data_IF_485457942095
#
_entry.id   IF_485457942095
#
_cell.length_a   1.000
_cell.length_b   1.000
_cell.length_c   1.000
_cell.angle_alpha   90.00
_cell.angle_beta   90.00
_cell.angle_gamma   90.00
#
_symmetry.space_group_name_H-M   'P 1'
#
loop_
_entity.id
_entity.type
_entity.pdbx_description
1 polymer ?
#
# COMPACT_ATOMS: atom_id res chain seq x y z
N UNK A 1 16.40 11.45 -14.06
CA UNK A 1 17.12 10.86 -13.08
C UNK A 1 17.03 9.85 -12.16
N UNK A 2 18.11 8.50 -11.94
CA UNK A 2 17.28 7.62 -11.11
C UNK A 2 17.66 7.92 -9.91
N UNK A 3 17.04 7.50 -8.90
CA UNK A 3 17.65 7.79 -7.69
C UNK A 3 16.75 6.10 -6.30
N UNK A 4 17.38 6.53 -5.07
CA UNK A 4 16.88 5.19 -4.25
C UNK A 4 17.69 5.91 -2.94
N UNK A 5 16.60 6.24 -2.27
CA UNK A 5 15.65 7.10 -1.15
C UNK A 5 15.93 5.99 0.05
N UNK A 6 15.99 6.48 0.83
CA UNK A 6 15.97 5.92 2.75
C UNK A 6 16.01 6.75 3.33
N UNK A 7 14.69 6.44 4.35
CA UNK A 7 14.57 7.59 5.25
C UNK A 7 14.25 6.59 6.57
N UNK A 8 14.58 7.22 7.21
CA UNK A 8 14.09 6.30 9.05
C UNK A 8 14.66 7.35 10.17
N UNK A 9 14.30 6.82 11.31
CA UNK A 9 14.69 7.44 12.54
C UNK A 9 15.76 6.84 12.97
N UNK A 10 16.93 7.41 13.57
CA UNK A 10 17.69 6.92 14.58
C UNK A 10 17.50 6.79 16.24
N UNK A 11 18.35 6.15 17.02
CA UNK A 11 18.24 6.31 18.47
C UNK A 11 18.54 7.71 18.55
N UNK A 12 17.52 8.54 19.51
CA UNK A 12 17.14 9.79 20.32
C UNK A 12 18.21 10.01 20.68
N UNK A 13 19.37 9.10 21.24
CA UNK A 13 20.74 9.25 22.13
C UNK A 13 21.60 9.74 21.48
N UNK A 14 21.58 9.46 20.33
CA UNK A 14 22.64 9.62 19.09
C UNK A 14 22.97 11.04 18.78
N UNK A 15 24.56 11.20 19.01
CA UNK A 15 24.92 12.49 19.01
C UNK A 15 25.04 13.40 17.80
N UNK A 16 24.71 14.13 17.45
CA UNK A 16 25.18 15.01 16.15
C UNK A 16 26.71 14.53 15.35
N UNK A 17 27.64 15.04 16.54
CA UNK A 17 28.79 14.93 16.14
C UNK A 17 29.55 13.61 15.90
N UNK A 18 28.97 12.27 16.28
CA UNK A 18 28.95 10.94 16.44
C UNK A 18 28.66 10.77 14.86
N UNK A 19 27.07 11.18 14.44
CA UNK A 19 26.75 10.68 13.26
C UNK A 19 27.44 11.60 12.51
N UNK A 20 27.86 12.79 12.08
CA UNK A 20 29.13 13.17 11.35
C UNK A 20 30.12 12.87 10.95
N UNK A 21 30.62 12.28 11.78
CA UNK A 21 31.71 11.38 12.08
C UNK A 21 31.68 10.37 11.29
N UNK A 22 30.49 9.78 11.43
CA UNK A 22 30.61 8.09 10.73
C UNK A 22 30.32 8.56 9.67
N UNK A 23 30.06 9.74 8.88
CA UNK A 23 29.73 10.08 8.17
C UNK A 23 31.09 10.11 7.02
N UNK A 24 31.67 10.40 7.40
CA UNK A 24 33.42 10.89 7.06
C UNK A 24 33.77 9.64 6.73
N UNK A 25 34.18 8.51 8.10
CA UNK A 25 34.45 7.48 7.99
C UNK A 25 33.73 6.47 6.71
N UNK A 26 32.68 6.78 6.66
CA UNK A 26 32.21 6.39 5.62
C UNK A 26 32.55 6.14 4.36
N UNK A 27 33.20 7.48 3.79
CA UNK A 27 33.63 7.92 2.77
C UNK A 27 34.96 8.06 2.67
N UNK A 28 36.01 7.82 3.96
CA UNK A 28 37.25 7.18 4.00
C UNK A 28 37.48 5.69 4.19
N UNK A 29 36.31 4.91 4.40
CA UNK A 29 36.64 3.67 4.41
C UNK A 29 36.08 3.11 3.11
N UNK A 30 35.77 3.75 1.84
CA UNK A 30 35.51 3.71 0.73
C UNK A 30 36.94 3.18 0.00
N UNK A 31 37.04 2.15 -0.49
CA UNK A 31 38.30 1.21 -1.20
C UNK A 31 38.77 2.25 -2.09
N UNK A 32 38.18 3.01 -3.10
CA UNK A 32 38.73 3.81 -3.97
C UNK A 32 38.36 5.35 -3.78
N UNK A 33 38.40 5.65 -2.49
CA UNK A 33 38.54 7.20 -2.28
C UNK A 33 39.75 7.53 -2.86
N UNK A 34 39.56 9.40 -2.69
CA UNK A 34 41.03 9.97 -3.20
C UNK A 34 41.39 10.80 -1.53
N UNK A 35 40.23 10.87 -0.82
CA UNK A 35 40.54 11.76 0.56
C UNK A 35 41.15 11.05 1.63
N UNK A 36 41.96 11.64 2.56
CA UNK A 36 42.87 10.84 3.70
C UNK A 36 42.16 11.21 4.90
N UNK A 37 42.33 10.89 5.94
CA UNK A 37 42.22 11.42 7.10
C UNK A 37 42.87 12.72 7.73
N UNK A 38 43.61 12.90 7.63
CA UNK A 38 44.04 14.25 7.33
C UNK A 38 43.62 15.29 6.96
N UNK A 39 42.81 15.00 5.87
CA UNK A 39 42.56 16.34 5.00
C UNK A 39 41.29 16.78 5.66
N UNK A 40 40.47 15.86 6.78
CA UNK A 40 39.39 15.97 7.37
C UNK A 40 39.90 16.85 8.79
N UNK A 41 40.71 16.52 9.13
CA UNK A 41 41.22 17.05 11.13
C UNK A 41 40.98 18.96 11.14
N UNK A 42 40.08 18.69 11.81
CA UNK A 42 39.34 20.17 12.01
C UNK A 42 38.15 20.36 11.19
N UNK A 43 37.34 19.67 10.36
CA UNK A 43 35.98 19.72 10.20
C UNK A 43 35.17 18.85 11.67
N UNK A 44 34.14 19.51 11.58
CA UNK A 44 33.37 19.27 13.02
C UNK A 44 31.76 19.35 12.52
N UNK A 45 30.58 19.05 13.18
CA UNK A 45 29.26 18.98 12.68
C UNK A 45 28.99 20.32 12.26
N UNK A 46 29.89 21.57 12.94
CA UNK A 46 29.40 23.48 12.95
C UNK A 46 30.14 23.60 12.12
N UNK A 47 30.73 23.22 11.14
CA UNK A 47 31.58 23.95 10.16
C UNK A 47 31.18 23.31 8.55
N UNK A 48 30.57 24.28 7.87
CA UNK A 48 30.38 24.40 6.49
C UNK A 48 31.33 24.07 5.47
N UNK A 49 31.45 23.19 4.85
CA UNK A 49 32.93 23.37 3.87
C UNK A 49 32.98 22.37 2.58
N UNK A 50 33.33 22.91 1.31
CA UNK A 50 33.30 22.56 -0.24
C UNK A 50 34.71 21.82 -0.34
N UNK A 51 35.34 20.67 -0.35
CA UNK A 51 36.06 20.13 -0.75
C UNK A 51 36.29 19.23 -2.03
N UNK A 52 36.88 19.56 -3.16
CA UNK A 52 37.34 18.78 -3.83
C UNK A 52 38.52 18.20 -4.48
N UNK A 53 38.69 16.72 -4.07
CA UNK A 53 40.23 16.14 -4.97
C UNK A 53 39.71 15.07 -6.03
N UNK A 54 40.29 15.35 -7.21
CA UNK A 54 40.32 14.30 -8.31
C UNK A 54 38.72 14.33 -8.89
N UNK A 55 38.26 13.27 -8.80
CA UNK A 55 36.68 13.18 -9.21
C UNK A 55 35.78 13.35 -8.20
N UNK A 56 36.42 13.84 -7.24
CA UNK A 56 35.47 13.58 -5.79
C UNK A 56 35.18 14.85 -5.34
N UNK A 57 34.07 14.77 -4.60
CA UNK A 57 33.44 16.28 -4.19
C UNK A 57 32.68 16.03 -2.61
N UNK A 58 33.08 16.64 -1.77
CA UNK A 58 32.45 16.95 -0.44
C UNK A 58 32.01 18.14 0.05
N UNK A 59 30.66 17.95 0.10
CA UNK A 59 29.86 19.45 0.44
C UNK A 59 28.73 18.82 1.96
N UNK A 60 29.15 20.12 2.66
CA UNK A 60 28.40 20.13 4.12
C UNK A 60 27.89 21.61 4.33
N UNK A 61 26.83 21.49 4.82
CA UNK A 61 26.43 22.35 5.35
C UNK A 61 25.15 22.30 6.33
N UNK A 62 24.72 23.24 7.68
CA UNK A 62 24.13 23.16 8.55
C UNK A 62 23.43 23.96 8.73
N UNK A 63 22.15 23.79 9.71
CA UNK A 63 21.68 25.07 10.38
C UNK A 63 21.02 24.66 12.17
N UNK A 64 21.17 25.55 12.80
CA UNK A 64 21.15 25.18 14.05
C UNK A 64 20.05 26.41 15.03
N UNK A 65 19.14 26.04 15.63
CA UNK A 65 18.49 26.67 16.17
C UNK A 65 18.13 26.36 17.43
N UNK A 66 17.29 27.14 18.16
CA UNK A 66 17.20 26.18 19.76
C UNK A 66 16.42 24.84 20.10
N UNK A 67 15.12 24.47 18.59
CA UNK A 67 14.95 23.39 19.18
C UNK A 67 15.05 22.79 17.87
N UNK A 68 15.54 22.54 16.86
CA UNK A 68 16.01 22.30 15.61
C UNK A 68 17.28 22.32 15.24
N UNK A 69 18.10 20.94 14.82
CA UNK A 69 19.17 21.04 14.08
C UNK A 69 18.67 20.31 12.65
N UNK A 70 19.65 20.70 11.31
CA UNK A 70 19.16 20.15 10.03
C UNK A 70 20.81 20.31 9.79
N UNK A 71 21.07 19.12 8.86
CA UNK A 71 22.42 18.79 8.13
C UNK A 71 22.40 18.38 7.02
N UNK A 72 23.35 18.41 6.13
CA UNK A 72 22.96 17.83 4.40
C UNK A 72 24.50 18.12 4.63
N UNK A 73 25.16 16.18 4.12
CA UNK A 73 26.87 15.63 3.86
C UNK A 73 25.90 15.43 2.55
N UNK A 74 26.93 15.74 1.23
CA UNK A 74 27.08 15.71 -0.30
C UNK A 74 28.28 15.13 -0.14
N UNK A 75 28.29 13.55 -0.74
CA UNK A 75 29.48 12.99 -1.83
C UNK A 75 29.06 12.76 -3.06
N UNK A 76 29.88 13.63 -3.68
CA UNK A 76 29.69 13.06 -4.94
C UNK A 76 30.80 12.73 -6.26
N UNK A 77 30.85 11.82 -6.72
CA UNK A 77 31.87 10.92 -7.88
C UNK A 77 31.16 11.06 -8.81
N UNK A 78 32.69 11.62 -10.01
CA UNK A 78 32.17 11.58 -11.54
C UNK A 78 32.74 10.61 -12.17
N UNK A 79 32.10 9.63 -12.74
CA UNK A 79 32.80 8.48 -13.69
C UNK A 79 32.49 8.53 -15.00
N UNK A 80 33.89 9.24 -15.95
CA UNK A 80 33.23 9.65 -17.14
C UNK A 80 32.01 10.53 -17.39
N UNK A 81 31.56 10.54 -17.98
CA UNK A 81 29.81 11.04 -18.52
C UNK A 81 28.89 10.73 -17.34
N UNK A 82 29.09 9.72 -16.50
CA UNK A 82 28.14 9.95 -14.77
C UNK A 82 28.64 10.46 -13.70
N UNK A 83 27.98 11.30 -13.00
CA UNK A 83 28.17 11.40 -11.83
C UNK A 83 27.08 11.19 -10.63
N UNK A 84 27.79 10.24 -9.64
CA UNK A 84 27.43 9.29 -8.78
C UNK A 84 27.17 10.49 -7.39
N UNK A 85 26.15 10.31 -6.59
CA UNK A 85 25.65 11.94 -6.09
C UNK A 85 25.09 10.67 -4.74
N UNK A 86 25.51 10.96 -3.21
CA UNK A 86 24.73 10.53 -2.39
C UNK A 86 24.51 11.20 -1.31
N UNK A 87 23.68 12.23 -1.23
CA UNK A 87 23.15 12.94 -0.15
C UNK A 87 22.76 12.04 1.25
N UNK A 88 23.15 12.42 2.85
CA UNK A 88 23.14 11.98 4.34
C UNK A 88 22.86 13.68 4.49
N UNK A 89 21.40 13.68 4.68
CA UNK A 89 20.92 14.78 5.70
C UNK A 89 20.67 13.68 6.64
N UNK A 90 20.50 15.09 8.04
CA UNK A 90 19.97 14.82 9.33
C UNK A 90 18.73 15.77 9.79
N UNK A 91 17.72 15.65 10.61
CA UNK A 91 17.19 16.81 11.58
C UNK A 91 16.75 16.01 12.66
N UNK A 92 17.46 16.78 13.50
CA UNK A 92 17.19 16.52 15.06
C UNK A 92 16.12 17.68 15.18
N UNK A 93 14.75 17.17 16.33
CA UNK A 93 14.33 18.08 16.90
C UNK A 93 13.73 16.78 17.85
N UNK A 94 13.82 17.73 19.54
CA UNK A 94 13.85 17.32 20.49
C UNK A 94 14.66 15.57 21.26
N UNK A 95 13.84 14.83 20.64
CA UNK A 95 13.75 13.14 21.13
C UNK A 95 13.66 12.85 19.65
N UNK A 96 13.70 13.14 18.54
CA UNK A 96 13.50 12.40 17.19
C UNK A 96 14.63 13.01 16.44
N UNK A 97 15.26 11.86 16.14
CA UNK A 97 16.81 12.30 15.10
C UNK A 97 16.37 11.61 13.31
N UNK A 98 15.98 12.16 12.69
CA UNK A 98 16.21 12.19 11.51
C UNK A 98 16.46 11.93 10.39
N UNK A 99 17.02 10.84 9.50
CA UNK A 99 18.02 10.68 8.73
C UNK A 99 17.34 10.30 7.32
N UNK A 100 17.70 10.91 6.23
CA UNK A 100 18.15 11.07 4.82
C UNK A 100 18.89 10.58 4.32
N UNK A 101 18.84 9.54 3.36
CA UNK A 101 19.90 9.30 2.53
C UNK A 101 19.06 8.81 0.90
N UNK A 102 19.94 9.49 0.04
CA UNK A 102 19.40 9.74 -1.24
C UNK A 102 20.40 9.25 -2.22
N UNK A 103 21.05 8.15 -2.92
CA UNK A 103 21.94 7.70 -3.74
C UNK A 103 20.92 8.39 -5.32
N UNK A 104 21.94 9.13 -6.32
CA UNK A 104 21.44 9.19 -7.24
C UNK A 104 22.26 9.15 -8.37
N UNK A 105 22.09 9.53 -9.38
CA UNK A 105 22.64 9.25 -10.98
C UNK A 105 22.20 10.66 -11.83
N UNK A 106 23.59 11.37 -12.25
CA UNK A 106 23.08 12.26 -13.17
C UNK A 106 24.08 12.12 -14.23
N UNK A 107 23.77 12.60 -15.53
CA UNK A 107 24.70 12.60 -16.74
C UNK A 107 25.20 14.06 -16.55
N UNK A 108 26.33 14.05 -17.27
CA UNK A 108 27.24 15.60 -16.66
C UNK A 108 27.00 16.20 -18.57
N UNK A 109 26.75 15.47 -19.37
CA UNK A 109 26.64 15.93 -20.85
C UNK A 109 25.41 16.19 -21.11
N UNK A 110 24.73 16.66 -21.78
CA UNK A 110 23.18 16.92 -22.79
C UNK A 110 23.35 15.98 -23.62
N UNK A 111 24.03 15.04 -23.92
CA UNK A 111 24.45 14.32 -24.94
C UNK A 111 23.63 12.97 -24.52
N UNK A 112 22.82 12.18 -25.66
CA UNK A 112 21.90 11.15 -25.59
C UNK A 112 22.27 9.59 -24.93
N UNK A 113 23.29 9.93 -24.56
CA UNK A 113 23.47 8.56 -23.29
C UNK A 113 22.78 8.37 -22.33
N UNK A 114 21.40 7.40 -22.67
CA UNK A 114 20.94 6.58 -21.94
C UNK A 114 21.13 5.92 -20.64
N UNK A 115 20.70 6.71 -19.50
CA UNK A 115 20.52 5.92 -18.27
C UNK A 115 20.07 4.33 -17.83
N UNK A 116 19.73 3.90 -19.29
CA UNK A 116 19.17 2.68 -19.02
C UNK A 116 20.54 1.66 -19.06
N UNK A 117 20.62 0.73 -18.47
CA UNK A 117 21.46 -0.32 -17.81
C UNK A 117 22.26 0.34 -16.75
N UNK A 118 22.44 1.33 -16.32
CA UNK A 118 23.02 1.89 -14.93
C UNK A 118 22.94 1.55 -13.57
N UNK A 119 23.36 0.24 -13.13
CA UNK A 119 22.48 -0.21 -12.08
C UNK A 119 22.98 0.75 -10.99
N UNK A 120 22.37 1.57 -10.45
CA UNK A 120 22.47 2.69 -8.66
C UNK A 120 22.58 1.33 -7.90
N UNK A 121 23.35 1.28 -7.35
CA UNK A 121 23.24 0.68 -6.14
C UNK A 121 23.21 1.58 -4.88
N UNK A 122 22.50 1.02 -4.00
CA UNK A 122 21.88 1.58 -2.27
C UNK A 122 23.32 1.65 -1.84
N UNK A 123 23.57 2.86 -0.84
CA UNK A 123 24.76 3.23 -0.44
C UNK A 123 24.15 2.39 1.09
N UNK A 124 25.78 1.70 1.67
CA UNK A 124 26.04 1.31 2.95
C UNK A 124 25.71 1.99 3.85
N UNK A 125 25.86 3.64 3.62
CA UNK A 125 25.40 4.24 5.22
C UNK A 125 24.05 4.14 6.12
N UNK A 126 23.52 3.43 5.45
CA UNK A 126 22.39 3.47 6.33
C UNK A 126 22.39 2.11 6.86
N UNK A 127 22.86 0.92 6.77
CA UNK A 127 23.12 0.05 7.36
C UNK A 127 24.56 0.06 8.57
N UNK A 128 25.41 1.32 8.23
CA UNK A 128 26.67 1.58 9.07
C UNK A 128 26.26 2.47 10.46
N UNK A 129 25.08 3.19 9.69
CA UNK A 129 24.21 4.43 10.92
C UNK A 129 23.38 3.45 11.89
N UNK A 130 22.58 2.42 11.48
CA UNK A 130 21.40 2.07 12.29
C UNK A 130 22.34 0.79 13.18
N UNK A 131 23.43 0.20 12.35
CA UNK A 131 24.15 -0.44 13.48
C UNK A 131 25.22 -0.30 14.39
N UNK A 132 25.45 0.97 14.20
CA UNK A 132 26.08 1.51 14.91
C UNK A 132 25.21 2.14 16.18
N UNK A 133 24.42 3.03 15.80
CA UNK A 133 23.43 3.81 16.77
C UNK A 133 22.37 3.17 17.41
N UNK A 134 21.74 2.20 16.49
CA UNK A 134 20.46 1.79 16.56
C UNK A 134 19.24 2.18 15.72
N UNK A 135 18.68 1.95 14.99
CA UNK A 135 17.33 2.26 14.64
C UNK A 135 16.39 3.08 16.23
N UNK A 136 15.67 4.59 15.29
CA UNK A 136 14.74 5.10 15.88
C UNK A 136 13.37 3.95 15.96
N UNK A 137 12.29 4.30 16.58
CA UNK A 137 11.11 3.84 16.34
C UNK A 137 9.73 4.58 15.25
N UNK A 138 9.85 3.50 14.52
CA UNK A 138 8.93 4.25 13.25
C UNK A 138 7.55 3.60 13.53
N UNK A 139 6.67 4.06 14.64
CA UNK A 139 5.32 3.87 14.87
C UNK A 139 5.67 2.59 15.43
N UNK A 140 4.65 1.70 14.78
CA UNK A 140 4.76 0.42 15.89
C UNK A 140 6.17 -0.58 15.83
N UNK A 141 7.03 -0.48 15.13
CA UNK A 141 8.28 -0.83 14.69
C UNK A 141 9.22 -0.36 14.93
N UNK A 142 10.59 -0.74 15.72
CA UNK A 142 11.87 -0.62 15.76
C UNK A 142 12.46 -0.32 13.89
N UNK A 143 13.20 0.45 13.52
CA UNK A 143 14.12 0.46 12.46
C UNK A 143 15.11 -0.61 13.11
N UNK A 144 15.19 -1.65 12.37
CA UNK A 144 16.63 -2.50 12.50
C UNK A 144 16.90 -2.98 11.33
N UNK A 145 18.37 -3.60 11.09
CA UNK A 145 18.98 -4.52 10.07
C UNK A 145 18.93 -5.78 10.26
N UNK A 146 17.82 -6.68 11.07
CA UNK A 146 17.25 -7.82 11.71
C UNK A 146 15.88 -7.86 11.10
N UNK A 147 15.36 -8.85 10.29
CA UNK A 147 14.03 -9.35 10.31
C UNK A 147 13.25 -8.90 12.14
N UNK A 148 12.15 -9.11 11.79
CA UNK A 148 10.83 -9.30 12.87
C UNK A 148 10.26 -10.60 12.99
N UNK A 149 10.69 -11.40 13.43
CA UNK A 149 10.45 -12.89 13.41
C UNK A 149 9.05 -12.97 14.64
N UNK A 150 8.19 -13.20 13.66
CA UNK A 150 7.28 -13.71 14.47
C UNK A 150 6.63 -14.65 15.36
N UNK A 151 6.27 -15.18 16.11
CA UNK A 151 5.92 -16.26 16.99
C UNK A 151 4.58 -16.76 16.82
N UNK A 152 3.98 -18.19 16.96
CA UNK A 152 2.73 -18.70 16.68
C UNK A 152 2.45 -18.21 18.28
N UNK A 153 1.95 -17.26 18.64
CA UNK A 153 1.10 -16.53 20.08
C UNK A 153 0.15 -15.30 19.54
N UNK A 154 -0.47 -15.30 20.25
CA UNK A 154 -1.84 -14.49 20.32
C UNK A 154 -1.18 -12.59 19.86
N UNK A 155 -0.07 -12.17 20.65
CA UNK A 155 0.47 -11.47 20.17
C UNK A 155 1.05 -11.02 19.07
N UNK A 156 1.77 -11.97 18.34
CA UNK A 156 2.41 -11.81 16.91
C UNK A 156 1.10 -12.35 16.51
N UNK A 157 0.14 -13.05 16.41
CA UNK A 157 -0.88 -12.63 15.44
C UNK A 157 -1.52 -11.34 15.62
N UNK A 158 -1.80 -10.58 16.53
CA UNK A 158 -2.62 -9.45 15.97
C UNK A 158 -1.18 -8.41 15.72
N UNK A 159 -0.41 -8.51 16.02
CA UNK A 159 0.59 -7.47 15.12
C UNK A 159 0.89 -8.16 13.39
N UNK A 160 0.68 -8.74 13.35
CA UNK A 160 0.57 -9.66 11.95
C UNK A 160 -0.83 -8.87 11.30
N UNK A 161 -2.34 -8.86 12.11
CA UNK A 161 -3.33 -8.54 11.81
C UNK A 161 -3.30 -6.67 11.20
N UNK A 162 -2.60 -6.31 12.24
CA UNK A 162 -2.48 -4.69 12.14
C UNK A 162 -1.77 -4.00 11.31
N UNK A 163 -0.61 -5.05 10.79
CA UNK A 163 -0.11 -5.20 9.38
C UNK A 163 -0.71 -5.03 8.34
N UNK A 164 -1.52 -6.60 7.99
CA UNK A 164 -2.02 -6.89 6.49
C UNK A 164 -3.31 -6.23 6.76
N UNK A 165 -3.80 -5.63 7.73
CA UNK A 165 -5.11 -4.98 7.22
C UNK A 165 -4.96 -3.20 7.09
N UNK A 166 -3.98 -2.80 7.86
CA UNK A 166 -3.62 -1.58 7.69
C UNK A 166 -3.66 -0.27 8.39
N UNK A 167 -3.76 -1.41 9.86
CA UNK A 167 -4.10 -0.53 10.97
C UNK A 167 -3.02 -0.25 12.05
N UNK A 168 -1.67 0.01 11.54
CA UNK A 168 -0.35 0.24 11.78
C UNK A 168 0.04 1.66 11.90
N UNK A 169 1.10 2.12 12.53
CA UNK A 169 1.32 3.78 12.28
C UNK A 169 2.70 3.84 11.81
N UNK A 170 3.24 2.66 11.20
CA UNK A 170 4.66 3.18 10.63
C UNK A 170 4.70 3.68 9.34
N UNK A 171 5.70 4.19 9.32
CA UNK A 171 5.89 5.52 8.01
C UNK A 171 6.55 4.55 7.10
N UNK A 172 7.25 3.61 7.54
CA UNK A 172 8.22 2.86 6.25
C UNK A 172 7.15 1.60 5.73
N UNK A 173 6.95 0.87 4.84
CA UNK A 173 6.12 0.02 4.80
C UNK A 173 6.97 -1.55 5.39
N UNK A 174 5.97 -2.26 5.31
CA UNK A 174 6.37 -3.67 6.10
C UNK A 174 6.58 -5.12 4.90
N UNK A 175 7.66 -5.54 4.43
CA UNK A 175 7.49 -6.53 3.41
C UNK A 175 7.89 -7.72 4.67
N UNK A 176 6.51 -8.49 4.29
CA UNK A 176 5.81 -9.55 5.31
C UNK A 176 6.35 -10.42 4.18
N UNK A 177 7.05 -12.14 4.58
CA UNK A 177 7.64 -13.10 4.25
C UNK A 177 7.14 -14.15 4.94
N UNK A 178 5.56 -15.07 3.58
CA UNK A 178 5.13 -15.72 4.15
C UNK A 178 5.80 -17.35 4.44
N UNK A 179 5.57 -18.44 5.33
CA UNK A 179 6.07 -19.61 5.07
C UNK A 179 5.39 -20.65 4.13
N UNK A 180 6.03 -21.69 3.33
CA UNK A 180 5.44 -22.47 2.52
C UNK A 180 5.36 -23.43 2.91
N UNK A 181 4.55 -24.88 2.68
CA UNK A 181 4.33 -26.17 3.22
C UNK A 181 5.03 -26.90 4.31
N UNK A 182 6.34 -26.18 3.72
CA UNK A 182 7.34 -27.08 4.40
C UNK A 182 8.05 -26.48 5.74
N UNK A 183 7.13 -24.86 6.11
CA UNK A 183 7.83 -24.20 6.84
C UNK A 183 8.48 -23.35 6.09
N UNK A 184 9.19 -23.62 5.17
CA UNK A 184 10.14 -22.50 4.81
C UNK A 184 10.16 -21.36 4.17
N UNK A 185 11.04 -20.47 4.22
CA UNK A 185 10.65 -18.99 3.34
C UNK A 185 11.22 -18.79 1.99
N UNK A 186 10.69 -18.50 1.47
CA UNK A 186 11.44 -18.66 -0.22
C UNK A 186 13.00 -17.52 -0.44
N UNK A 187 13.12 -16.89 0.33
CA UNK A 187 14.28 -16.43 0.46
C UNK A 187 15.16 -16.31 1.72
N UNK A 188 16.26 -15.54 1.64
CA UNK A 188 16.68 -15.62 3.57
C UNK A 188 16.35 -14.04 4.34
N UNK A 189 15.78 -14.22 4.88
CA UNK A 189 14.94 -12.84 5.44
C UNK A 189 16.03 -12.30 6.31
N UNK A 190 17.48 -12.28 6.76
CA UNK A 190 18.30 -12.06 7.17
C UNK A 190 18.99 -11.03 5.91
N UNK A 191 19.20 -11.42 4.91
CA UNK A 191 19.53 -10.94 3.53
C UNK A 191 19.10 -9.84 3.00
N UNK A 192 17.21 -9.88 3.13
CA UNK A 192 16.73 -9.12 2.52
C UNK A 192 16.40 -7.99 3.42
N UNK A 193 16.31 -8.21 5.03
CA UNK A 193 16.17 -7.07 6.05
C UNK A 193 17.67 -6.16 6.08
N UNK A 194 19.25 -6.74 5.75
CA UNK A 194 19.54 -5.94 5.23
C UNK A 194 20.11 -5.46 4.00
N UNK A 195 19.21 -5.60 3.48
CA UNK A 195 18.97 -4.63 1.91
C UNK A 195 17.75 -4.17 1.84
N UNK A 196 17.44 -4.20 2.69
CA UNK A 196 15.63 -2.82 2.98
C UNK A 196 15.84 -2.20 4.09
N UNK A 197 16.79 -2.48 4.89
CA UNK A 197 17.38 -1.45 5.73
C UNK A 197 17.04 0.08 5.49
N UNK A 198 15.99 0.76 6.22
CA UNK A 198 15.85 2.31 6.38
C UNK A 198 15.02 2.50 5.15
N UNK A 199 14.52 1.31 4.39
CA UNK A 199 13.40 1.52 3.40
C UNK A 199 12.23 0.49 3.65
N UNK A 200 12.11 0.09 4.61
CA UNK A 200 11.06 -1.23 4.81
C UNK A 200 11.56 -1.84 5.96
N UNK A 201 10.01 -2.49 6.74
CA UNK A 201 10.37 -3.13 7.48
C UNK A 201 10.55 -4.83 6.97
N UNK A 202 11.15 -5.47 7.42
CA UNK A 202 10.94 -7.18 7.14
C UNK A 202 10.62 -8.17 8.31
N UNK A 203 9.39 -8.46 8.13
CA UNK A 203 8.49 -9.38 9.29
C UNK A 203 8.50 -10.58 8.25
N UNK A 204 8.15 -11.51 9.46
CA UNK A 204 8.66 -13.21 8.81
C UNK A 204 7.71 -14.04 9.49
N UNK A 205 6.80 -14.94 9.11
CA UNK A 205 5.92 -16.06 10.08
C UNK A 205 6.35 -16.95 9.95
N UNK A 206 6.43 -17.64 11.21
CA UNK A 206 6.85 -18.93 11.79
C UNK A 206 6.69 -20.35 11.00
N UNK A 207 5.21 -20.13 10.02
CA UNK A 207 4.72 -21.46 9.86
C UNK A 207 3.37 -21.15 8.91
N UNK A 208 2.98 -21.98 8.48
CA UNK A 208 1.99 -21.98 7.53
C UNK A 208 0.81 -22.36 7.97
N UNK A 209 0.65 -22.96 9.19
CA UNK A 209 -0.10 -22.77 9.99
C UNK A 209 -0.66 -21.39 10.81
N UNK A 210 0.24 -20.62 10.98
CA UNK A 210 0.00 -19.45 11.56
C UNK A 210 -0.90 -18.60 10.38
N UNK A 211 -0.34 -18.78 8.86
CA UNK A 211 -0.71 -17.65 7.80
C UNK A 211 -2.08 -18.32 7.53
N UNK A 212 -2.46 -19.56 8.01
CA UNK A 212 -4.14 -20.13 7.93
C UNK A 212 -4.66 -19.54 8.43
N UNK A 213 -4.31 -19.54 10.33
CA UNK A 213 -4.83 -18.77 11.29
C UNK A 213 -5.72 -17.67 11.01
N UNK A 214 -4.60 -16.51 10.68
CA UNK A 214 -5.37 -15.24 10.55
C UNK A 214 -6.07 -15.24 9.14
N UNK A 215 -6.30 -15.75 8.28
CA UNK A 215 -6.83 -15.44 6.90
C UNK A 215 -8.09 -14.80 7.15
N UNK A 216 -9.07 -15.89 7.75
CA UNK A 216 -10.62 -15.39 7.98
C UNK A 216 -10.37 -13.91 9.12
N UNK A 217 -9.40 -13.52 9.59
CA UNK A 217 -9.62 -12.02 10.40
C UNK A 217 -8.79 -10.97 9.95
N UNK A 218 -8.30 -11.26 8.47
CA UNK A 218 -7.95 -10.28 7.95
C UNK A 218 -8.42 -10.21 6.16
N UNK A 219 -9.81 -10.89 6.27
CA UNK A 219 -10.31 -11.14 4.91
C UNK A 219 -9.74 -11.56 4.12
N UNK A 220 -8.66 -12.57 4.07
CA UNK A 220 -7.64 -13.00 3.07
C UNK A 220 -7.03 -12.05 2.27
N UNK A 221 -6.19 -11.07 3.34
CA UNK A 221 -5.43 -10.17 2.57
C UNK A 221 -4.26 -10.40 2.92
N UNK A 222 -4.03 -11.52 3.93
CA UNK A 222 -2.42 -12.27 4.20
C UNK A 222 -1.80 -12.56 2.99
N UNK A 223 -0.67 -12.68 2.59
CA UNK A 223 0.03 -13.55 1.44
C UNK A 223 0.39 -14.70 2.33
N UNK A 224 0.47 -16.03 1.31
CA UNK A 224 0.59 -17.22 1.91
C UNK A 224 1.28 -18.11 0.64
N UNK A 225 2.18 -19.33 1.63
CA UNK A 225 2.96 -20.49 0.74
C UNK A 225 3.84 -19.95 0.46
N UNK A 226 4.55 -18.79 1.11
CA UNK A 226 5.70 -19.05 0.78
C UNK A 226 5.91 -17.45 -0.29
N UNK A 227 4.85 -16.73 -0.65
CA UNK A 227 4.99 -16.06 -1.37
C UNK A 227 5.50 -14.59 -0.42
N UNK A 228 5.71 -13.50 -0.55
CA UNK A 228 6.37 -12.05 -0.40
C UNK A 228 4.94 -11.39 -0.47
N UNK A 229 4.65 -10.35 0.63
CA UNK A 229 3.64 -8.98 0.11
C UNK A 229 4.28 -7.78 0.88
N UNK A 230 4.08 -6.82 -0.21
CA UNK A 230 4.81 -5.59 0.79
C UNK A 230 3.48 -4.82 0.94
N UNK A 231 3.33 -4.61 2.18
CA UNK A 231 2.20 -3.89 2.64
C UNK A 231 2.61 -2.43 2.64
N UNK A 232 2.01 -1.59 2.39
CA UNK A 232 1.99 -0.12 2.21
C UNK A 232 1.82 0.57 3.56
N UNK A 233 2.71 1.68 3.96
CA UNK A 233 1.77 1.96 5.11
C UNK A 233 0.71 2.94 4.66
N UNK A 234 -0.69 3.00 5.84
CA UNK A 234 -1.75 3.57 6.10
C UNK A 234 -2.91 2.66 5.11
N UNK A 235 -2.66 1.10 4.93
CA UNK A 235 -3.50 0.77 3.90
C UNK A 235 -3.25 0.94 2.87
N UNK A 236 -2.45 1.70 2.17
CA UNK A 236 -2.64 2.36 0.27
C UNK A 236 -3.15 0.87 -0.46
N UNK A 237 -2.01 -0.05 -0.04
CA UNK A 237 -2.34 -1.32 -0.73
C UNK A 237 -1.37 -1.97 -0.42
N UNK A 238 -0.93 -3.52 -1.54
CA UNK A 238 -0.25 -4.30 -1.48
C UNK A 238 0.16 -4.86 -2.17
N UNK A 239 1.69 -5.08 -2.45
CA UNK A 239 2.17 -5.71 -3.91
C UNK A 239 2.92 -7.11 -3.14
N UNK A 240 2.20 -7.82 -4.06
CA UNK A 240 2.28 -8.98 -4.07
C UNK A 240 3.61 -9.58 -4.82
N UNK A 241 4.48 -10.55 -4.27
CA UNK A 241 5.58 -10.93 -4.91
C UNK A 241 5.74 -12.86 -4.95
N UNK A 242 6.33 -13.29 -5.81
CA UNK A 242 6.12 -14.81 -6.02
C UNK A 242 7.52 -15.18 -6.55
N UNK A 243 8.17 -15.64 -6.21
CA UNK A 243 9.42 -16.75 -6.59
C UNK A 243 9.21 -17.16 -7.64
N UNK A 244 8.57 -18.09 -8.16
CA UNK A 244 8.07 -18.67 -9.39
C UNK A 244 9.79 -19.57 -9.30
N UNK A 245 10.30 -19.82 -10.72
CA UNK A 245 11.39 -20.81 -10.86
C UNK A 245 12.59 -19.83 -10.84
N UNK A 246 12.56 -18.50 -9.80
CA UNK A 246 13.61 -18.05 -9.83
C UNK A 246 14.83 -18.41 -8.54
N UNK A 247 15.51 -17.68 -8.46
CA UNK A 247 16.73 -18.15 -7.68
C UNK A 247 16.63 -17.31 -6.53
N UNK A 248 16.52 -17.86 -5.09
CA UNK A 248 16.28 -16.84 -3.90
C UNK A 248 16.87 -15.11 -4.30
N UNK A 249 18.42 -15.06 -4.72
CA UNK A 249 18.79 -13.72 -5.07
C UNK A 249 17.95 -13.10 -5.68
N UNK A 250 17.69 -13.33 -6.99
CA UNK A 250 16.77 -12.80 -8.15
C UNK A 250 15.75 -12.59 -7.53
N UNK A 251 15.10 -12.99 -6.60
CA UNK A 251 13.61 -12.92 -6.17
C UNK A 251 14.08 -11.62 -5.11
N UNK A 252 15.27 -11.67 -4.12
CA UNK A 252 15.80 -10.70 -3.63
C UNK A 252 15.70 -9.03 -4.47
N UNK A 253 16.47 -9.50 -5.32
CA UNK A 253 16.39 -8.03 -6.26
C UNK A 253 15.17 -7.61 -6.93
N UNK A 254 14.23 -8.35 -7.21
CA UNK A 254 12.66 -8.33 -7.71
C UNK A 254 12.46 -6.82 -6.72
N UNK A 255 12.31 -7.92 -5.65
CA UNK A 255 11.65 -6.92 -3.92
C UNK A 255 12.33 -5.56 -3.87
N UNK A 256 13.61 -5.70 -3.84
CA UNK A 256 14.32 -4.66 -3.90
C UNK A 256 13.70 -3.50 -4.49
N UNK A 257 13.71 -3.66 -6.27
CA UNK A 257 13.43 -3.14 -7.04
C UNK A 257 11.95 -2.54 -6.67
N UNK A 258 10.89 -3.12 -6.47
CA UNK A 258 9.62 -2.80 -6.10
C UNK A 258 9.47 -1.44 -5.13
N UNK A 259 9.98 -2.29 -4.15
CA UNK A 259 10.09 -0.93 -2.78
C UNK A 259 11.16 0.36 -3.37
N UNK A 260 11.82 -0.12 -4.10
CA UNK A 260 13.01 1.42 -4.46
C UNK A 260 12.19 1.98 -5.45
N UNK A 261 11.44 1.38 -6.35
CA UNK A 261 10.51 2.45 -7.20
C UNK A 261 9.73 2.92 -6.97
N UNK A 262 8.24 2.38 -5.72
CA UNK A 262 7.63 2.86 -5.43
C UNK A 262 8.35 3.82 -4.25
N UNK A 263 9.62 3.95 -3.39
CA UNK A 263 10.09 5.10 -2.50
C UNK A 263 10.38 6.38 -3.41
N UNK A 264 10.95 6.35 -4.98
CA UNK A 264 11.47 7.16 -5.54
C UNK A 264 10.32 8.02 -6.21
N UNK A 265 8.92 7.31 -5.67
CA UNK A 265 7.34 8.52 -6.13
C UNK A 265 7.27 8.94 -4.69
N UNK A 266 7.48 8.62 -3.71
CA UNK A 266 6.90 9.15 -2.55
C UNK A 266 7.56 9.88 -1.83
N UNK A 267 6.98 11.40 -0.83
CA UNK A 267 7.19 12.62 -1.11
C UNK A 267 7.58 11.69 0.90
N UNK A 268 9.00 12.10 1.02
CA UNK A 268 9.20 11.69 2.52
C UNK A 268 8.32 12.36 3.58
N UNK A 269 8.36 11.64 5.07
CA UNK A 269 7.50 12.43 5.68
C UNK A 269 7.83 13.21 6.61
N UNK A 270 9.38 13.71 6.14
CA UNK A 270 10.13 14.83 7.18
C UNK A 270 10.68 15.50 5.94
N UNK A 271 10.88 16.57 6.34
CA UNK A 271 11.42 17.91 5.38
C UNK A 271 13.16 17.51 5.64
N UNK A 272 13.92 16.89 5.17
CA UNK A 272 15.24 16.49 5.38
C UNK A 272 15.86 16.44 4.04
N UNK A 273 16.47 17.02 3.57
CA UNK A 273 17.52 17.19 2.30
C UNK A 273 18.23 18.64 2.54
N UNK A 274 18.87 18.76 1.39
CA UNK A 274 20.09 19.60 1.00
C UNK A 274 19.04 20.95 1.20
N UNK A 275 17.64 21.16 0.00
CA UNK A 275 17.30 22.30 -0.10
C UNK A 275 16.87 22.67 1.16
N UNK A 276 16.42 21.87 2.12
CA UNK A 276 15.79 21.98 3.78
C UNK A 276 16.66 23.10 4.46
N UNK A 277 18.11 22.24 3.93
CA UNK A 277 18.84 23.04 5.16
C UNK A 277 18.78 24.62 4.55
N UNK A 278 19.21 24.96 3.52
CA UNK A 278 18.84 26.26 2.85
C UNK A 278 17.36 27.36 2.92
N UNK A 279 16.54 26.33 3.38
CA UNK A 279 14.87 26.83 3.56
C UNK A 279 14.88 27.20 5.25
N UNK A 280 15.58 26.77 6.21
CA UNK A 280 15.88 26.83 7.29
C UNK A 280 16.83 27.81 7.70
N UNK A 281 17.87 28.17 7.03
CA UNK A 281 18.90 28.79 6.86
C UNK A 281 18.21 30.58 6.86
N UNK A 282 17.57 30.55 5.49
CA UNK A 282 16.80 31.52 5.19
C UNK A 282 15.70 31.62 5.86
N UNK A 283 15.21 30.93 6.73
CA UNK A 283 13.98 31.34 7.60
C UNK A 283 14.73 31.88 8.70
N UNK A 284 15.74 31.67 9.30
CA UNK A 284 16.40 32.02 10.57
C UNK A 284 17.12 33.50 10.28
N UNK A 285 17.41 33.78 9.05
CA UNK A 285 17.82 34.70 8.52
C UNK A 285 17.16 36.05 8.52
N UNK A 286 16.18 35.73 8.29
CA UNK A 286 14.60 36.76 7.87
C UNK A 286 13.94 36.58 9.45
N UNK A 287 14.06 35.92 10.33
CA UNK A 287 13.66 36.40 11.55
C UNK A 287 14.95 37.30 12.58
N UNK A 288 16.25 36.84 11.98
CA UNK A 288 17.34 37.48 12.57
C UNK A 288 16.85 39.29 12.08
N UNK A 289 17.11 39.28 11.13
CA UNK A 289 16.29 40.83 10.35
C UNK A 289 14.92 41.50 11.13
N UNK A 290 13.97 40.38 11.28
CA UNK A 290 13.16 41.06 11.57
C UNK A 290 13.33 41.45 12.87
N UNK A 291 14.25 41.00 14.01
CA UNK A 291 14.28 41.67 15.40
C UNK A 291 15.42 42.53 15.47
N UNK A 292 15.86 43.02 14.21
CA UNK A 292 16.99 43.79 14.33
C UNK A 292 16.49 45.03 13.62
N UNK A 293 15.50 45.29 13.27
CA UNK A 293 14.47 46.34 13.00
C UNK A 293 14.14 46.94 11.46
N UNK A 294 13.86 46.04 10.33
CA UNK A 294 13.81 46.47 9.18
C UNK A 294 12.60 46.36 9.57
N UNK A 295 11.51 47.30 8.64
CA UNK A 295 10.23 47.58 8.63
C UNK A 295 9.39 46.16 8.68
N UNK A 296 8.80 45.92 9.77
CA UNK A 296 7.72 44.78 10.28
C UNK A 296 7.44 44.03 8.84
N UNK A 297 6.84 45.38 7.97
CA UNK A 297 6.26 45.39 6.64
C UNK A 297 6.85 44.48 5.59
N UNK A 298 8.18 44.76 4.87
CA UNK A 298 9.37 44.38 4.40
C UNK A 298 9.31 42.83 4.81
N UNK A 299 9.74 42.39 5.77
CA UNK A 299 9.96 41.14 5.94
C UNK A 299 9.40 40.73 5.84
N UNK A 300 7.62 40.63 6.38
CA UNK A 300 6.41 39.86 6.32
C UNK A 300 6.05 39.80 5.18
N UNK A 301 6.63 40.35 3.87
CA UNK A 301 5.87 40.73 2.46
C UNK A 301 7.30 40.32 2.24
N UNK A 302 7.95 39.80 2.64
CA UNK A 302 8.97 39.01 1.96
C UNK A 302 8.58 37.14 2.69
N UNK A 303 8.13 37.01 3.71
CA UNK A 303 7.62 35.69 4.44
C UNK A 303 7.03 35.09 3.75
N UNK A 304 5.53 35.94 3.44
CA UNK A 304 4.50 35.90 3.38
C UNK A 304 4.47 35.53 1.47
N UNK A 305 5.27 36.02 1.02
CA UNK A 305 5.83 35.60 -0.85
C UNK A 305 6.42 34.38 -1.00
N UNK A 306 7.30 34.15 0.10
CA UNK A 306 7.95 33.10 -0.06
C UNK A 306 6.77 31.93 0.38
N UNK A 307 6.31 32.12 1.36
CA UNK A 307 5.22 30.94 2.32
C UNK A 307 4.37 30.99 1.13
N UNK A 308 3.76 31.51 0.43
CA UNK A 308 2.92 31.68 -0.87
C UNK A 308 2.91 30.96 -2.01
N UNK A 309 4.39 30.74 -2.14
CA UNK A 309 5.18 30.03 -3.62
C UNK A 309 5.78 29.00 -3.00
N UNK A 310 5.25 28.52 -1.90
CA UNK A 310 5.31 27.28 -1.40
C UNK A 310 4.54 26.12 -0.61
N UNK A 311 3.25 26.87 -0.16
CA UNK A 311 2.66 26.26 0.23
C UNK A 311 0.93 26.18 -0.16
N UNK A 312 0.58 26.51 -1.02
CA UNK A 312 -0.76 27.04 -0.90
C UNK A 312 -1.25 26.27 -2.03
N UNK A 313 -0.52 26.10 -3.57
CA UNK A 313 -0.90 24.62 -4.46
C UNK A 313 -0.52 23.26 -4.06
N UNK A 314 0.70 22.93 -3.03
CA UNK A 314 0.75 21.82 -2.35
C UNK A 314 -0.84 21.39 -1.57
N UNK A 315 -1.09 22.17 -0.33
CA UNK A 315 -1.58 21.86 0.40
C UNK A 315 -3.03 21.68 -0.19
N UNK A 316 -3.51 22.41 -1.13
CA UNK A 316 -4.86 21.53 -1.81
C UNK A 316 -4.56 20.65 -2.62
N UNK A 317 -3.66 20.32 -3.36
CA UNK A 317 -2.98 19.33 -4.37
C UNK A 317 -2.97 17.57 -3.71
N UNK A 318 -2.19 18.42 -2.17
CA UNK A 318 -2.39 17.07 -1.36
C UNK A 318 -3.77 16.55 -0.73
N UNK A 319 -4.32 17.07 0.05
CA UNK A 319 -6.09 16.51 0.50
C UNK A 319 -6.52 16.14 -0.64
N UNK A 320 -6.73 16.50 -1.79
CA UNK A 320 -7.16 15.79 -3.18
C UNK A 320 -6.54 14.45 -3.50
N UNK A 321 -5.56 14.73 -3.32
CA UNK A 321 -4.63 13.04 -3.18
C UNK A 321 -5.15 12.02 -2.19
N UNK A 322 -4.81 12.63 -1.28
CA UNK A 322 -5.45 11.94 0.44
C UNK A 322 -7.11 11.50 0.07
N UNK A 323 -8.06 12.83 -0.53
CA UNK A 323 -9.23 11.90 -0.95
C UNK A 323 -9.36 11.01 -1.70
N UNK A 324 -8.70 11.14 -3.15
CA UNK A 324 -8.93 10.07 -3.70
C UNK A 324 -8.21 8.49 -3.24
N UNK A 325 -7.07 8.64 -2.14
CA UNK A 325 -6.03 7.77 -1.82
C UNK A 325 -7.30 6.86 -0.73
N UNK A 326 -8.21 7.79 -0.43
CA UNK A 326 -9.42 7.44 0.51
C UNK A 326 -10.07 6.37 -0.16
N UNK A 327 -10.61 6.65 -0.88
CA UNK A 327 -11.49 6.60 -2.25
C UNK A 327 -11.06 4.57 -2.82
N UNK A 328 -9.53 4.86 -3.14
CA UNK A 328 -8.88 3.93 -3.87
C UNK A 328 -8.79 2.41 -2.73
N UNK A 329 -8.42 3.32 -1.48
CA UNK A 329 -8.72 2.44 -0.20
C UNK A 329 -9.54 1.68 0.41
N UNK A 330 -10.64 1.72 -0.05
CA UNK A 330 -12.16 1.88 0.14
C UNK A 330 -12.34 0.53 -0.67
N UNK A 331 -11.81 0.75 -2.02
CA UNK A 331 -12.02 -0.25 -3.39
C UNK A 331 -11.30 -1.76 -2.87
N UNK A 332 -9.96 -1.06 -2.67
CA UNK A 332 -8.90 -2.17 -2.58
C UNK A 332 -8.76 -3.07 -1.36
N UNK A 333 -9.44 -2.41 0.39
CA UNK A 333 -9.60 -2.96 1.33
C UNK A 333 -10.48 -4.46 1.00
N UNK A 334 -12.01 -4.14 -0.03
CA UNK A 334 -12.55 -5.30 -0.53
C UNK A 334 -12.17 -6.44 -1.32
N UNK A 335 -10.93 -6.38 -1.73
CA UNK A 335 -10.04 -6.93 -2.57
C UNK A 335 -8.94 -8.16 -2.37
N UNK A 336 -9.32 -9.15 -1.75
CA UNK A 336 -8.15 -10.06 -1.59
C UNK A 336 -7.20 -10.19 -2.22
N UNK A 337 -6.04 -10.32 -1.81
CA UNK A 337 -4.26 -9.96 -2.25
C UNK A 337 -3.70 -11.20 -2.98
N UNK A 338 -4.78 -12.20 -2.43
CA UNK A 338 -4.11 -13.71 -3.10
C UNK A 338 -5.39 -14.76 -3.22
N UNK A 339 -5.59 -14.83 -4.58
CA UNK A 339 -7.36 -15.92 -4.79
C UNK A 339 -8.05 -15.10 -5.20
N UNK A 340 -8.60 -13.87 -5.35
CA UNK A 340 -9.43 -13.13 -5.81
C UNK A 340 -10.01 -13.59 -7.09
N UNK A 341 -10.55 -14.29 -6.64
CA UNK A 341 -12.07 -14.00 -8.07
C UNK A 341 -12.29 -13.07 -8.42
N UNK A 342 -11.77 -12.45 -9.73
CA UNK A 342 -12.48 -11.10 -10.14
C UNK A 342 -13.41 -12.20 -11.79
N UNK A 343 -14.88 -12.12 -10.65
CA UNK A 343 -15.64 -12.30 -12.53
C UNK A 343 -16.03 -10.92 -12.69
N UNK A 344 -15.73 -11.05 -14.32
CA UNK A 344 -16.47 -9.50 -15.14
C UNK A 344 -18.02 -10.21 -15.03
N UNK A 345 -18.91 -9.13 -14.92
CA UNK A 345 -19.91 -9.27 -14.94
C UNK A 345 -21.03 -9.07 -16.33
N UNK A 346 -19.65 -8.33 -17.34
CA UNK A 346 -20.23 -7.90 -18.40
C UNK A 346 -20.69 -6.74 -18.43
N UNK A 347 -22.14 -7.29 -19.35
CA UNK A 347 -22.80 -5.58 -19.05
C UNK A 347 -24.13 -6.03 -18.72
N UNK A 348 -23.89 -6.87 -17.15
CA UNK A 348 -25.11 -7.75 -16.83
C UNK A 348 -24.93 -7.05 -15.51
N UNK A 349 -25.83 -6.23 -14.47
CA UNK A 349 -25.64 -5.62 -13.53
C UNK A 349 -26.76 -6.60 -12.37
N UNK A 350 -26.37 -5.76 -10.95
CA UNK A 350 -27.54 -6.57 -10.09
C UNK A 350 -28.37 -5.78 -10.01
N UNK A 351 -29.94 -6.91 -10.12
CA UNK A 351 -31.03 -5.69 -10.14
C UNK A 351 -31.64 -5.87 -8.54
N UNK A 352 -30.98 -6.77 -7.50
CA UNK A 352 -30.73 -6.22 -5.79
C UNK A 352 -29.69 -7.12 -5.97
N UNK A 353 -29.35 -6.25 -4.60
CA UNK A 353 -28.18 -6.91 -3.85
C UNK A 353 -27.61 -7.84 -3.82
N UNK A 354 -26.80 -8.14 -4.88
CA UNK A 354 -26.28 -9.55 -4.87
C UNK A 354 -26.59 -10.38 -5.33
N UNK A 355 -27.19 -10.29 -6.66
CA UNK A 355 -27.56 -10.72 -7.50
C UNK A 355 -26.82 -12.02 -8.28
N UNK A 356 -26.16 -11.60 -8.89
CA UNK A 356 -24.92 -11.95 -9.45
C UNK A 356 -24.40 -13.07 -9.14
N UNK A 357 -23.75 -12.31 -7.59
CA UNK A 357 -23.12 -13.30 -6.53
C UNK A 357 -24.36 -14.48 -6.53
N UNK A 358 -24.91 -14.08 -5.94
CA UNK A 358 -26.06 -15.69 -5.33
C UNK A 358 -26.07 -16.38 -6.57
N UNK A 359 -26.39 -16.24 -7.96
CA UNK A 359 -26.40 -17.09 -9.09
C UNK A 359 -25.82 -18.05 -9.11
N UNK A 360 -24.33 -17.54 -9.13
CA UNK A 360 -23.40 -18.01 -9.25
C UNK A 360 -22.76 -18.88 -8.03
N UNK A 361 -23.15 -18.54 -6.73
CA UNK A 361 -23.10 -19.33 -5.83
C UNK A 361 -24.04 -20.68 -5.67
N UNK A 362 -25.60 -20.46 -6.10
CA UNK A 362 -26.28 -21.71 -6.05
C UNK A 362 -25.64 -22.48 -7.33
N UNK A 363 -25.08 -22.13 -8.72
CA UNK A 363 -24.53 -22.96 -9.78
C UNK A 363 -23.28 -23.64 -9.00
N UNK A 364 -22.47 -23.23 -8.25
CA UNK A 364 -21.52 -24.10 -7.38
C UNK A 364 -21.44 -24.57 -6.92
N UNK A 365 -23.10 -24.84 -5.63
CA UNK A 365 -23.59 -25.60 -4.81
C UNK A 365 -24.43 -26.79 -5.57
N UNK A 366 -25.06 -26.45 -6.87
CA UNK A 366 -25.36 -27.61 -7.71
C UNK A 366 -24.46 -28.21 -8.13
N UNK A 367 -23.30 -28.09 -8.47
CA UNK A 367 -22.02 -28.28 -9.39
C UNK A 367 -21.44 -29.34 -8.23
N UNK A 368 -21.11 -28.87 -7.12
CA UNK A 368 -20.70 -29.54 -6.34
C UNK A 368 -21.46 -31.02 -5.51
N UNK A 369 -23.25 -30.94 -5.50
CA UNK A 369 -23.41 -31.60 -5.34
C UNK A 369 -23.87 -32.72 -6.83
N UNK A 370 -24.25 -32.31 -7.95
CA UNK A 370 -24.45 -33.57 -8.87
C UNK A 370 -22.90 -33.77 -9.43
N UNK A 371 -21.97 -32.94 -9.36
CA UNK A 371 -20.69 -33.77 -10.17
C UNK A 371 -19.50 -33.59 -9.82
N UNK A 372 -19.45 -33.45 -7.92
CA UNK A 372 -17.87 -33.03 -8.30
C UNK A 372 -17.66 -34.77 -7.18
N UNK A 373 -16.60 -35.17 -7.84
CA UNK A 373 -16.30 -36.57 -6.47
C UNK A 373 -15.60 -36.38 -5.10
N UNK A 374 -16.20 -36.93 -4.17
CA UNK A 374 -15.56 -36.97 -3.07
C UNK A 374 -13.97 -37.36 -3.01
N UNK A 375 -13.27 -36.49 -2.06
CA UNK A 375 -12.22 -36.53 -1.72
C UNK A 375 -11.47 -35.46 -2.45
N UNK A 376 -12.20 -35.01 -3.44
CA UNK A 376 -11.37 -34.66 -4.86
C UNK A 376 -10.69 -32.75 -4.33
N UNK A 377 -9.75 -32.42 -4.97
CA UNK A 377 -9.62 -30.79 -4.82
C UNK A 377 -10.61 -29.92 -5.13
N UNK A 378 -11.00 -30.27 -6.24
CA UNK A 378 -12.41 -29.63 -6.44
C UNK A 378 -13.43 -29.97 -5.73
N UNK A 379 -13.75 -30.68 -4.87
CA UNK A 379 -14.73 -30.53 -3.96
C UNK A 379 -14.04 -29.66 -2.83
N UNK A 380 -12.67 -29.68 -2.35
CA UNK A 380 -12.39 -28.90 -1.51
C UNK A 380 -12.36 -27.27 -2.02
N UNK A 381 -11.86 -27.32 -2.57
CA UNK A 381 -12.36 -26.03 -3.38
C UNK A 381 -13.88 -25.57 -3.56
N UNK A 382 -14.48 -26.21 -3.80
CA UNK A 382 -15.82 -25.25 -3.74
C UNK A 382 -16.26 -25.39 -2.69
N UNK A 383 -16.56 -26.60 -1.75
CA UNK A 383 -16.88 -26.38 -0.57
C UNK A 383 -16.27 -24.99 0.04
N UNK A 384 -14.79 -24.58 0.24
CA UNK A 384 -14.57 -23.44 0.88
C UNK A 384 -14.32 -22.44 0.59
N UNK A 385 -15.26 -22.16 -0.91
CA UNK A 385 -15.97 -20.74 -1.70
C UNK A 385 -17.12 -20.79 -1.02
N UNK A 386 -18.27 -21.51 -1.08
CA UNK A 386 -19.36 -21.73 -0.37
C UNK A 386 -19.50 -21.29 0.80
N UNK A 387 -18.74 -21.91 1.71
CA UNK A 387 -18.95 -21.64 2.99
C UNK A 387 -17.91 -20.26 3.76
N UNK A 388 -16.61 -19.40 2.46
CA UNK A 388 -16.59 -18.05 2.45
C UNK A 388 -17.33 -17.13 2.06
N UNK A 389 -18.58 -17.45 1.27
CA UNK A 389 -19.46 -16.76 0.93
C UNK A 389 -21.14 -16.39 1.16
N UNK A 390 -21.26 -16.24 1.86
CA UNK A 390 -22.87 -15.74 2.05
C UNK A 390 -23.66 -14.92 1.17
N UNK A 391 -24.97 -15.96 0.81
CA UNK A 391 -25.61 -15.16 0.33
C UNK A 391 -26.75 -14.62 0.72
N UNK A 392 -27.02 -12.55 0.77
CA UNK A 392 -27.93 -12.56 1.96
C UNK A 392 -29.02 -12.89 1.76
N UNK A 393 -29.80 -14.06 1.17
CA UNK A 393 -31.18 -14.62 1.10
C UNK A 393 -32.12 -13.95 0.54
N UNK A 394 -32.01 -12.77 0.11
CA UNK A 394 -32.78 -11.73 -0.53
C UNK A 394 -33.62 -12.65 -1.42
N UNK A 395 -32.63 -13.43 -2.93
CA UNK A 395 -33.41 -14.24 -3.83
C UNK A 395 -34.01 -15.22 -3.17
N UNK A 396 -34.24 -16.05 -2.59
CA UNK A 396 -34.80 -17.14 -1.53
C UNK A 396 -36.06 -15.99 -1.09
N UNK A 397 -36.10 -15.13 -0.36
CA UNK A 397 -37.24 -14.17 0.05
C UNK A 397 -38.27 -13.83 -1.14
N UNK A 398 -37.38 -13.07 -2.07
CA UNK A 398 -37.91 -12.26 -3.01
C UNK A 398 -39.21 -13.68 -3.95
N UNK A 399 -38.14 -14.50 -4.16
CA UNK A 399 -38.93 -16.18 -4.63
C UNK A 399 -40.07 -16.71 -3.64
N UNK A 400 -40.17 -16.43 -2.62
CA UNK A 400 -40.90 -16.88 -1.49
C UNK A 400 -42.17 -16.01 -1.50
N UNK A 401 -41.87 -14.48 -1.44
CA UNK A 401 -42.78 -13.73 -1.56
C UNK A 401 -43.97 -14.05 -2.53
N UNK A 402 -43.08 -14.14 -3.80
CA UNK A 402 -43.81 -14.45 -5.05
C UNK A 402 -45.15 -15.58 -5.38
N UNK A 403 -44.69 -16.77 -4.74
CA UNK A 403 -45.02 -18.28 -4.71
C UNK A 403 -46.40 -17.59 -3.66
N UNK A 404 -46.29 -17.43 -2.51
CA UNK A 404 -46.82 -17.08 -1.60
C UNK A 404 -48.25 -16.01 -2.19
N UNK A 405 -47.54 -14.75 -2.39
CA UNK A 405 -48.41 -14.01 -3.33
C UNK A 405 -49.45 -14.80 -4.50
N UNK A 406 -48.95 -15.86 -5.40
CA UNK A 406 -49.91 -16.44 -6.41
C UNK A 406 -50.45 -17.56 -5.82
N UNK A 407 -50.06 -18.34 -4.33
CA UNK A 407 -50.87 -19.21 -3.82
C UNK A 407 -52.74 -19.02 -3.47
N UNK A 408 -53.01 -19.72 -4.71
CA UNK A 408 -54.66 -19.65 -4.46
C UNK A 408 -54.63 -18.26 -5.36
N UNK A 409 -53.76 -17.87 -6.29
CA UNK A 409 -54.50 -16.30 -7.06
C UNK A 409 -55.75 -17.00 -7.91
N UNK A 410 -56.59 -16.09 -8.06
CA UNK A 410 -57.78 -15.95 -8.72
C UNK A 410 -58.15 -14.74 -9.17
N UNK A 411 -58.05 -13.74 -8.83
CA UNK A 411 -57.80 -12.49 -9.32
C UNK A 411 -57.13 -11.33 -8.92
N UNK A 412 -56.34 -10.38 -10.11
CA UNK A 412 -55.30 -9.35 -9.70
C UNK A 412 -55.65 -8.09 -8.70
N UNK A 413 -55.78 -8.47 -7.14
CA UNK A 413 -56.15 -7.55 -5.95
C UNK A 413 -55.33 -6.87 -5.87
N UNK A 414 -55.65 -5.49 -5.30
CA UNK A 414 -54.67 -4.63 -4.92
C UNK A 414 -53.50 -5.14 -4.00
N UNK A 415 -53.35 -5.99 -3.29
CA UNK A 415 -52.60 -6.81 -2.45
C UNK A 415 -51.54 -7.42 -2.89
N UNK A 416 -51.83 -8.07 -4.22
CA UNK A 416 -51.29 -9.15 -5.24
C UNK A 416 -49.94 -8.34 -6.04
N UNK A 417 -51.03 -6.74 -6.58
CA UNK A 417 -50.48 -5.94 -7.44
C UNK A 417 -49.20 -5.15 -6.68
N UNK A 418 -49.41 -4.90 -5.35
CA UNK A 418 -48.65 -3.82 -4.14
C UNK A 418 -47.27 -4.74 -4.41
N UNK A 419 -47.75 -6.06 -4.25
CA UNK A 419 -46.31 -6.85 -4.12
C UNK A 419 -45.37 -7.38 -5.32
N UNK A 420 -46.28 -7.33 -6.26
CA UNK A 420 -45.37 -7.28 -7.70
C UNK A 420 -44.56 -6.24 -7.85
N UNK A 421 -45.20 -5.20 -7.78
CA UNK A 421 -44.88 -3.61 -7.98
C UNK A 421 -43.66 -3.66 -6.77
N UNK A 422 -43.20 -3.85 -5.51
CA UNK A 422 -42.63 -3.93 -4.57
C UNK A 422 -41.45 -4.98 -4.63
N UNK A 423 -41.55 -6.59 -5.56
CA UNK A 423 -40.66 -7.47 -6.24
C UNK A 423 -40.16 -6.56 -7.39
N UNK A 424 -40.47 -5.67 -8.03
CA UNK A 424 -39.58 -4.69 -9.37
C UNK A 424 -40.43 -4.63 -10.40
N UNK A 425 -41.83 -5.71 -10.50
CA UNK A 425 -42.57 -5.57 -11.86
C UNK A 425 -43.34 -4.80 -11.98
N UNK A 426 -43.54 -4.31 -13.67
CA UNK A 426 -44.54 -3.67 -13.75
C UNK A 426 -45.76 -4.12 -14.47
N UNK A 427 -46.84 -3.78 -14.36
CA UNK A 427 -48.11 -4.80 -14.68
C UNK A 427 -48.72 -3.75 -16.02
N UNK A 428 -49.04 -4.24 -16.93
CA UNK A 428 -49.91 -3.97 -18.29
C UNK A 428 -50.81 -4.69 -18.82
N UNK A 429 -51.99 -4.11 -18.65
CA UNK A 429 -53.64 -4.75 -18.81
C UNK A 429 -53.45 -5.34 -20.49
N UNK A 430 -53.32 -6.48 -20.88
CA UNK A 430 -53.97 -6.80 -22.42
C UNK A 430 -54.82 -8.13 -22.25
N UNK A 431 -55.71 -7.52 -22.99
CA UNK A 431 -56.95 -8.52 -22.79
C UNK A 431 -57.73 -8.83 -22.08
N UNK A 432 -57.19 -10.55 -21.86
CA UNK A 432 -57.82 -11.19 -21.14
C UNK A 432 -56.42 -11.05 -20.23
N UNK A 433 -55.48 -11.31 -20.46
CA UNK A 433 -53.97 -11.22 -19.51
C UNK A 433 -53.37 -9.85 -18.79
N UNK A 434 -52.67 -10.11 -17.98
CA UNK A 434 -51.68 -9.10 -17.25
C UNK A 434 -50.55 -9.51 -18.06
N UNK A 435 -49.36 -8.32 -18.46
CA UNK A 435 -48.46 -8.70 -19.15
C UNK A 435 -47.58 -8.61 -17.83
N UNK A 436 -46.67 -8.84 -17.15
CA UNK A 436 -45.58 -8.64 -16.55
C UNK A 436 -44.27 -8.26 -16.36
N UNK A 437 -43.33 -7.59 -16.32
CA UNK A 437 -42.61 -7.11 -16.74
C UNK A 437 -41.19 -6.53 -15.48
N UNK A 438 -40.49 -7.80 -15.21
CA UNK A 438 -39.96 -7.49 -14.82
C UNK A 438 -38.42 -6.30 -14.59
N UNK A 439 -38.46 -5.31 -13.47
CA UNK A 439 -37.57 -3.82 -14.22
C UNK A 439 -37.79 -3.34 -15.45
N UNK A 440 -38.53 -3.76 -15.98
CA UNK A 440 -38.81 -2.77 -17.49
C UNK A 440 -37.91 -3.43 -18.63
N UNK A 441 -37.32 -4.78 -18.08
CA UNK A 441 -36.25 -5.20 -18.93
C UNK A 441 -37.30 -6.43 -19.88
N UNK A 442 -37.70 -5.83 -21.07
CA UNK A 442 -38.26 -6.89 -22.37
C UNK A 442 -38.25 -8.22 -21.79
N UNK A 443 -36.93 -8.55 -21.60
CA UNK A 443 -35.84 -10.03 -21.93
C UNK A 443 -36.79 -10.97 -21.19
N UNK A 444 -37.23 -10.18 -19.80
CA UNK A 444 -38.09 -10.54 -18.35
C UNK A 444 -39.46 -10.64 -18.27
N UNK A 445 -40.20 -10.71 -19.62
CA UNK A 445 -41.67 -10.93 -19.29
C UNK A 445 -42.71 -12.34 -19.22
N UNK A 446 -43.61 -11.96 -18.39
CA UNK A 446 -44.54 -13.04 -18.32
C UNK A 446 -45.93 -12.40 -18.81
N UNK A 447 -46.50 -13.73 -19.23
CA UNK A 447 -48.01 -13.72 -19.20
C UNK A 447 -49.02 -14.02 -18.10
N UNK A 448 -49.59 -13.89 -17.36
CA UNK A 448 -50.44 -14.04 -16.31
C UNK A 448 -52.20 -14.00 -16.71
N UNK A 449 -52.82 -14.87 -16.91
CA UNK A 449 -54.42 -14.73 -16.53
C UNK A 449 -55.16 -13.53 -15.85
N UNK A 450 -56.28 -12.79 -15.93
CA UNK A 450 -56.73 -12.19 -15.26
C UNK A 450 -57.71 -12.96 -14.14
N UNK A 451 -58.15 -14.00 -14.90
CA UNK A 451 -58.76 -14.86 -13.67
C UNK A 451 -57.98 -16.22 -13.36
N UNK A 452 -58.18 -16.80 -12.11
CA UNK A 452 -57.35 -18.15 -11.88
C UNK A 452 -58.33 -19.16 -11.70
N UNK A 453 -58.33 -20.02 -13.12
CA UNK A 453 -59.39 -21.52 -12.94
C UNK A 453 -59.50 -22.30 -11.82
N UNK A 454 -58.05 -22.37 -11.63
CA UNK A 454 -57.47 -23.76 -10.61
C UNK A 454 -56.58 -23.11 -9.79
N UNK A 455 -56.69 -24.32 -8.38
CA UNK A 455 -55.78 -23.71 -7.47
C UNK A 455 -54.19 -24.10 -7.62
N UNK A 456 -53.63 -24.74 -8.37
CA UNK A 456 -52.32 -24.92 -9.15
C UNK A 456 -52.07 -23.87 -10.10
N UNK A 457 -52.71 -23.66 -10.46
CA UNK A 457 -52.82 -22.60 -11.65
C UNK A 457 -51.41 -21.74 -11.10
N UNK A 458 -52.30 -20.59 -10.16
CA UNK A 458 -51.27 -19.80 -9.38
C UNK A 458 -49.68 -20.33 -9.07
N UNK A 459 -49.82 -21.42 -8.65
CA UNK A 459 -48.40 -21.94 -7.85
C UNK A 459 -47.57 -22.43 -8.91
N UNK A 460 -48.14 -22.67 -10.39
CA UNK A 460 -47.06 -23.25 -11.79
C UNK A 460 -46.74 -21.85 -11.92
N UNK A 461 -47.69 -20.80 -12.12
CA UNK A 461 -47.28 -19.34 -12.41
C UNK A 461 -46.37 -19.23 -11.79
N UNK A 462 -46.38 -18.87 -10.36
CA UNK A 462 -45.27 -18.62 -9.20
C UNK A 462 -43.99 -19.07 -9.41
N UNK A 463 -43.85 -20.45 -9.87
CA UNK A 463 -42.52 -20.70 -10.26
C UNK A 463 -41.96 -21.09 -11.70
N UNK A 464 -42.93 -21.01 -12.73
CA UNK A 464 -42.53 -20.38 -13.77
C UNK A 464 -41.84 -18.80 -14.10
N UNK A 465 -42.40 -17.78 -13.53
CA UNK A 465 -41.74 -17.00 -13.18
C UNK A 465 -40.65 -16.53 -12.02
N UNK A 466 -40.59 -17.39 -11.31
CA UNK A 466 -39.10 -17.29 -10.90
C UNK A 466 -38.00 -18.15 -11.23
N UNK A 467 -38.20 -19.14 -12.15
CA UNK A 467 -37.36 -19.77 -12.73
C UNK A 467 -37.12 -18.54 -13.92
N UNK A 468 -37.81 -17.50 -14.42
CA UNK A 468 -37.21 -16.50 -15.27
C UNK A 468 -36.52 -15.41 -14.37
N UNK A 469 -36.97 -15.11 -13.41
CA UNK A 469 -36.06 -14.20 -13.37
C UNK A 469 -35.39 -14.34 -11.60
N UNK A 470 -35.61 -15.12 -10.84
CA UNK A 470 -34.78 -15.54 -9.92
C UNK A 470 -34.49 -16.94 -9.97
#
# INVERSE_FOLDING_TARGET
MKNIKSYFPLSAETKIQDFFQECINWILDSPHTFFAQEEFAGFNSTIEFSRQKGRELIEYSFSESKDLYISSLRYSKSDGAVKYITEVSARKCDKIFWVSVISSVVTETASTTSIEGVRLRKSLIAIRLIDRFGGGDDGDFPISIHPIWLKDDATCREIAKRVIVGDNISLLPVVYVSANLSDRHALIPDRLARKLCGMAHVMVEPSRDFSHSIRRDVFSRNVYGGAVGIYWPNGTGVSLCRRGLNEAKVFEDKIFETVSEALSFLIPPVKCSWDEVGHVKNRIAIEHLRKEGASAQDANEVLALYEADTNATITALSKEIERLNSLIRYSESMRPVQGGILIDSGDEDDYFEGEILSVILDALDDYLKKSARPGSRREHLLKSILDSNESNGVREEKSRSLKDVLRGYREMNKKVRDVFEELGFSLTSEGKHWKLTYQDDERYTYVLPKTGSDYRGGLNAGADIVNIVF
#
